data_IF_353378890725
#
_entry.id   IF_353378890725
#
_cell.length_a   1.000
_cell.length_b   1.000
_cell.length_c   1.000
_cell.angle_alpha   90.00
_cell.angle_beta   90.00
_cell.angle_gamma   90.00
#
_symmetry.space_group_name_H-M   'P 1'
#
loop_
_entity.id
_entity.type
_entity.pdbx_description
1 polymer ?
#
# COMPACT_ATOMS: atom_id res chain seq x y z
N UNK A 1 -28.37 -54.04 35.43
CA UNK A 1 -27.45 -53.40 34.69
C UNK A 1 -27.74 -52.54 33.63
N UNK A 2 -28.02 -51.52 33.94
CA UNK A 2 -28.25 -50.25 32.71
C UNK A 2 -26.94 -49.67 32.53
N UNK A 3 -26.85 -49.91 31.31
CA UNK A 3 -25.12 -49.23 30.61
C UNK A 3 -25.57 -47.42 30.05
N UNK A 4 -25.22 -46.68 30.63
CA UNK A 4 -25.68 -45.27 30.28
C UNK A 4 -24.66 -44.82 29.04
N UNK A 5 -24.78 -44.66 27.89
CA UNK A 5 -23.80 -44.22 26.94
C UNK A 5 -23.68 -42.89 26.99
N UNK A 6 -22.87 -42.21 27.30
CA UNK A 6 -22.80 -40.67 27.41
C UNK A 6 -22.07 -40.63 25.54
N UNK A 7 -22.71 -40.21 24.69
CA UNK A 7 -22.09 -39.65 23.94
C UNK A 7 -21.78 -38.27 23.69
N UNK A 8 -20.57 -38.20 23.68
CA UNK A 8 -20.04 -36.94 23.58
C UNK A 8 -19.91 -36.11 22.67
N UNK A 9 -20.87 -35.01 22.27
CA UNK A 9 -20.86 -34.24 21.07
C UNK A 9 -19.25 -33.28 21.09
N UNK A 10 -18.68 -33.75 20.67
CA UNK A 10 -17.68 -32.51 19.48
C UNK A 10 -18.39 -31.75 18.60
N UNK A 11 -18.32 -30.55 19.27
CA UNK A 11 -18.36 -29.28 18.50
C UNK A 11 -17.51 -28.39 17.59
N UNK A 12 -17.44 -28.97 16.56
CA UNK A 12 -16.66 -28.47 15.85
C UNK A 12 -16.61 -27.23 15.29
N UNK A 13 -15.86 -25.98 15.85
CA UNK A 13 -15.98 -24.59 15.93
C UNK A 13 -15.88 -24.28 14.63
N UNK A 14 -16.18 -24.17 13.52
CA UNK A 14 -15.55 -23.84 11.94
C UNK A 14 -15.05 -22.31 12.53
N UNK A 15 -13.71 -21.82 13.02
CA UNK A 15 -13.54 -20.25 12.60
C UNK A 15 -12.85 -20.22 11.38
N UNK A 16 -14.28 -19.54 11.01
CA UNK A 16 -13.97 -18.66 9.62
C UNK A 16 -13.06 -17.63 9.78
N UNK A 17 -11.56 -18.07 9.28
CA UNK A 17 -10.25 -17.51 9.53
C UNK A 17 -10.91 -16.09 8.19
N UNK A 18 -10.80 -14.97 9.03
CA UNK A 18 -10.78 -13.85 8.22
C UNK A 18 -9.03 -13.37 8.19
N UNK A 19 -8.57 -13.88 6.75
CA UNK A 19 -7.52 -12.89 6.52
C UNK A 19 -7.07 -11.95 7.02
N UNK A 20 -6.72 -11.76 8.13
CA UNK A 20 -6.05 -10.52 8.68
C UNK A 20 -4.43 -10.83 8.23
N UNK A 21 -3.58 -9.89 7.41
CA UNK A 21 -1.71 -10.39 8.11
C UNK A 21 -2.11 -10.49 9.47
N UNK A 22 -1.16 -11.69 9.31
CA UNK A 22 -0.93 -12.44 10.94
C UNK A 22 0.74 -12.37 10.22
N UNK A 23 1.63 -11.89 11.49
CA UNK A 23 2.93 -12.33 11.66
C UNK A 23 3.31 -13.50 11.25
N UNK A 24 4.36 -13.74 10.36
CA UNK A 24 4.62 -14.91 10.99
C UNK A 24 5.46 -15.60 11.85
N UNK A 25 4.62 -17.04 12.31
CA UNK A 25 5.64 -17.22 13.42
C UNK A 25 6.91 -17.77 14.11
N UNK A 26 7.39 -17.30 15.14
CA UNK A 26 8.77 -17.14 15.39
C UNK A 26 9.81 -18.11 15.26
N UNK A 27 9.20 -19.35 14.50
CA UNK A 27 10.24 -20.07 13.88
C UNK A 27 10.61 -20.07 12.53
N UNK A 28 10.17 -19.30 11.87
CA UNK A 28 9.87 -19.00 10.30
C UNK A 28 10.48 -17.86 10.25
N UNK A 29 11.07 -16.71 11.44
CA UNK A 29 10.95 -15.59 11.37
C UNK A 29 12.96 -15.53 10.92
N UNK A 30 13.18 -14.60 9.91
CA UNK A 30 14.24 -14.13 9.22
C UNK A 30 14.99 -13.06 9.65
N UNK A 31 15.95 -12.77 9.30
CA UNK A 31 16.51 -11.61 10.55
C UNK A 31 16.83 -10.74 9.43
N UNK A 32 15.24 -10.50 8.36
CA UNK A 32 15.90 -9.49 7.00
C UNK A 32 14.10 -9.19 7.25
N UNK A 33 14.30 -7.65 7.11
CA UNK A 33 12.59 -7.22 6.83
C UNK A 33 12.75 -6.07 6.16
N UNK A 34 11.76 -5.99 4.76
CA UNK A 34 11.03 -4.95 4.25
C UNK A 34 10.37 -4.03 5.43
N UNK A 35 11.38 -3.07 5.61
CA UNK A 35 11.30 -1.79 6.29
C UNK A 35 10.47 -0.67 5.43
N UNK A 36 10.46 -0.16 4.67
CA UNK A 36 9.59 0.73 3.61
C UNK A 36 9.88 0.76 2.31
N UNK A 37 8.67 1.41 1.63
CA UNK A 37 9.60 2.12 0.11
C UNK A 37 9.73 3.45 0.40
N UNK A 38 10.97 3.68 0.10
CA UNK A 38 11.00 5.52 -0.72
C UNK A 38 10.72 5.58 -2.20
N UNK A 39 9.69 6.50 -2.00
CA UNK A 39 9.84 7.06 -3.33
C UNK A 39 10.69 8.51 -3.87
N UNK A 40 11.43 8.86 -4.66
CA UNK A 40 11.62 10.17 -5.20
C UNK A 40 10.90 10.77 -5.76
N UNK A 41 10.40 11.91 -5.06
CA UNK A 41 9.26 12.53 -5.64
C UNK A 41 10.24 14.30 -6.11
N UNK A 42 9.41 14.69 -6.84
CA UNK A 42 9.28 16.20 -7.54
C UNK A 42 9.20 17.27 -6.31
N UNK A 43 8.15 17.05 -5.88
CA UNK A 43 7.62 18.02 -4.55
C UNK A 43 6.89 17.24 -3.50
N UNK A 44 7.58 17.02 -2.33
CA UNK A 44 6.59 16.36 -1.11
C UNK A 44 5.57 17.19 -0.93
N UNK A 45 5.85 18.28 -1.02
CA UNK A 45 4.19 19.62 -0.64
C UNK A 45 2.94 19.19 -1.15
N UNK A 46 3.16 18.56 -2.59
CA UNK A 46 2.43 17.91 -3.73
C UNK A 46 2.07 16.47 -3.67
N UNK A 47 2.91 15.88 -2.49
CA UNK A 47 2.30 14.30 -2.78
C UNK A 47 2.04 14.42 -1.53
N UNK A 48 2.34 14.67 -0.20
CA UNK A 48 1.65 14.70 0.75
C UNK A 48 -0.11 14.80 0.82
N UNK A 49 -0.82 15.02 0.13
CA UNK A 49 -2.15 15.52 -0.28
C UNK A 49 -2.43 13.85 -0.09
N UNK A 50 -1.85 12.87 -1.04
CA UNK A 50 -2.15 11.78 -1.25
C UNK A 50 -2.04 10.83 -0.43
N UNK A 51 -0.66 10.92 0.50
CA UNK A 51 -0.15 9.83 1.58
C UNK A 51 -1.19 10.23 2.37
N UNK A 52 -0.44 11.51 3.18
CA UNK A 52 -0.95 11.80 4.57
C UNK A 52 -2.37 12.03 4.75
N UNK A 53 -2.93 12.94 4.05
CA UNK A 53 -4.47 13.33 4.01
C UNK A 53 -5.16 12.27 3.84
N UNK A 54 -5.21 11.86 2.04
CA UNK A 54 -6.04 11.01 1.66
C UNK A 54 -6.04 9.50 2.03
N UNK A 55 -4.88 9.20 2.14
CA UNK A 55 -4.45 7.69 2.46
C UNK A 55 -4.09 7.50 4.26
N UNK A 56 -4.60 9.33 4.99
CA UNK A 56 -4.17 8.96 6.54
C UNK A 56 -3.03 8.13 6.84
N UNK A 57 -1.64 8.03 6.02
CA UNK A 57 -0.59 7.78 6.92
C UNK A 57 -0.15 9.29 7.97
N UNK A 58 0.37 8.59 9.31
CA UNK A 58 1.42 9.45 9.87
C UNK A 58 2.45 9.75 9.51
N UNK A 59 2.76 11.41 9.57
CA UNK A 59 4.61 11.88 9.77
C UNK A 59 4.77 11.80 10.87
N UNK A 60 5.89 10.46 10.72
CA UNK A 60 6.93 10.14 11.81
C UNK A 60 8.39 10.52 11.49
N UNK A 61 8.79 11.07 10.61
CA UNK A 61 9.61 12.36 10.60
C UNK A 61 9.65 13.22 9.21
N UNK A 62 10.63 14.50 9.49
CA UNK A 62 10.61 15.45 8.47
C UNK A 62 11.92 15.94 8.50
N UNK A 63 13.00 15.44 7.65
CA UNK A 63 13.89 16.31 7.96
C UNK A 63 14.87 16.72 6.70
N UNK A 64 15.52 17.51 6.68
CA UNK A 64 16.40 17.93 5.88
C UNK A 64 18.27 17.59 6.10
N UNK A 65 18.77 16.99 5.15
CA UNK A 65 19.95 15.99 5.21
C UNK A 65 20.55 16.41 3.84
N UNK A 66 21.96 16.22 4.37
CA UNK A 66 23.22 16.67 3.22
C UNK A 66 23.81 17.71 3.86
N UNK A 67 23.27 18.67 4.91
CA UNK A 67 23.94 20.09 4.66
C UNK A 67 25.04 19.92 6.53
N UNK A 68 25.31 21.01 6.19
CA UNK A 68 26.15 21.23 7.31
C UNK A 68 27.74 22.14 7.44
N UNK A 69 28.36 22.20 8.15
CA UNK A 69 29.47 23.04 7.79
C UNK A 69 30.78 21.76 7.62
N UNK A 70 31.57 22.19 6.62
CA UNK A 70 32.80 21.54 6.54
C UNK A 70 33.80 21.93 7.22
N UNK A 71 34.95 21.38 7.22
CA UNK A 71 36.64 21.39 7.75
C UNK A 71 37.20 22.69 8.06
N UNK A 72 36.50 23.37 7.02
CA UNK A 72 36.82 25.07 6.92
C UNK A 72 36.16 25.92 7.27
N UNK A 73 34.94 25.51 7.95
CA UNK A 73 33.56 26.29 8.61
C UNK A 73 32.70 26.99 7.75
N UNK A 74 32.35 26.20 6.06
CA UNK A 74 31.54 26.61 5.07
C UNK A 74 30.81 26.25 5.27
N UNK A 75 29.40 26.55 5.40
CA UNK A 75 28.22 26.53 5.45
C UNK A 75 27.72 25.82 3.79
N UNK A 76 27.11 24.60 3.68
CA UNK A 76 26.39 23.54 2.70
C UNK A 76 25.24 23.25 3.31
N UNK A 77 24.43 24.26 2.07
CA UNK A 77 22.78 23.44 2.04
C UNK A 77 22.69 22.11 2.57
N UNK A 78 21.52 22.07 2.96
CA UNK A 78 20.47 20.77 2.94
C UNK A 78 20.68 19.93 1.47
N UNK A 79 20.82 18.95 0.60
CA UNK A 79 20.23 18.14 -0.45
C UNK A 79 19.13 17.72 -0.77
N UNK A 80 18.53 17.02 0.56
CA UNK A 80 17.42 16.55 0.57
C UNK A 80 16.67 16.84 1.40
N UNK A 81 14.95 16.43 1.35
CA UNK A 81 14.47 16.72 2.89
C UNK A 81 13.83 14.87 2.28
N UNK A 82 13.29 14.35 3.43
CA UNK A 82 12.87 13.51 3.69
C UNK A 82 11.79 13.05 4.68
N UNK A 83 10.61 12.81 4.07
CA UNK A 83 9.56 12.65 4.61
C UNK A 83 9.57 10.93 4.99
N UNK A 84 9.15 10.36 5.94
CA UNK A 84 8.41 9.16 6.54
C UNK A 84 6.97 9.72 7.09
N UNK A 85 6.49 8.33 6.52
CA UNK A 85 5.70 8.21 7.22
C UNK A 85 4.72 6.64 7.31
N UNK A 86 4.37 6.24 8.16
CA UNK A 86 3.60 5.26 8.44
C UNK A 86 2.26 4.88 8.92
N UNK A 87 1.95 3.94 8.66
CA UNK A 87 0.38 2.92 8.43
C UNK A 87 0.16 2.49 9.82
N UNK A 88 0.13 1.30 10.27
CA UNK A 88 -0.25 0.78 11.52
C UNK A 88 0.97 -0.13 12.14
N UNK A 89 2.46 0.24 11.74
CA UNK A 89 3.73 -0.23 12.44
C UNK A 89 4.61 0.68 11.99
N UNK A 90 5.43 0.59 13.44
CA UNK A 90 6.26 1.68 13.47
C UNK A 90 7.81 1.59 12.90
N UNK A 91 7.89 0.19 12.60
CA UNK A 91 8.94 -0.08 11.63
C UNK A 91 8.66 -0.45 10.48
N UNK A 92 7.95 -1.64 10.04
CA UNK A 92 7.34 -2.44 8.55
C UNK A 92 6.11 -1.59 8.08
N UNK A 93 6.44 -1.56 6.42
CA UNK A 93 5.77 -0.82 5.45
C UNK A 93 5.57 0.35 5.62
N UNK A 94 6.88 1.22 6.10
CA UNK A 94 6.79 2.33 6.02
C UNK A 94 6.77 3.35 4.22
N UNK A 95 5.93 4.19 4.34
CA UNK A 95 6.76 4.74 3.11
C UNK A 95 7.28 5.97 3.30
N UNK A 96 8.40 6.26 2.51
CA UNK A 96 9.29 7.57 2.22
C UNK A 96 8.92 8.23 1.07
N UNK A 97 8.85 9.58 1.31
CA UNK A 97 9.14 10.71 0.21
C UNK A 97 10.89 11.37 0.38
N UNK A 98 11.33 11.53 -0.44
CA UNK A 98 12.53 11.87 -0.66
C UNK A 98 12.25 13.11 -2.02
N UNK A 99 12.67 14.30 -1.76
CA UNK A 99 12.93 15.45 -2.78
C UNK A 99 14.68 15.68 -2.65
N UNK A 100 14.71 15.84 -3.99
CA UNK A 100 16.46 16.33 -3.85
C UNK A 100 16.23 18.00 -4.32
N UNK A 101 16.95 18.71 -3.23
CA UNK A 101 17.09 20.02 -2.95
C UNK A 101 18.18 20.39 -3.92
N UNK A 102 19.23 19.79 -4.17
CA UNK A 102 20.15 20.58 -5.21
C UNK A 102 20.09 20.15 -6.58
N UNK A 103 19.11 19.81 -7.30
CA UNK A 103 18.59 19.44 -8.31
C UNK A 103 17.72 20.60 -8.59
N UNK A 104 17.43 21.10 -9.73
CA UNK A 104 15.97 21.59 -10.27
C UNK A 104 15.18 20.95 -10.46
N UNK A 105 14.13 21.55 -10.08
CA UNK A 105 12.28 21.38 -10.19
C UNK A 105 12.09 20.68 -11.18
N UNK A 106 11.82 19.32 -12.10
CA UNK A 106 11.35 18.42 -12.77
C UNK A 106 9.82 19.07 -13.11
N UNK A 107 9.60 18.92 -14.69
CA UNK A 107 8.33 19.56 -14.89
C UNK A 107 7.21 18.80 -14.60
N UNK A 108 5.87 19.12 -14.31
CA UNK A 108 4.89 17.97 -14.15
C UNK A 108 5.50 17.40 -15.46
N UNK A 109 4.74 16.08 -15.05
CA UNK A 109 4.31 14.73 -16.12
C UNK A 109 3.02 15.22 -16.88
N UNK A 110 3.58 14.98 -18.05
CA UNK A 110 2.46 14.97 -19.02
C UNK A 110 1.63 13.65 -19.82
N UNK A 111 2.14 12.86 -19.34
CA UNK A 111 2.10 11.04 -19.38
C UNK A 111 2.70 10.26 -18.37
N UNK A 112 1.49 9.41 -18.17
CA UNK A 112 1.28 8.53 -17.27
C UNK A 112 0.79 6.84 -17.78
N UNK A 113 1.95 6.08 -17.21
CA UNK A 113 1.97 4.63 -18.29
C UNK A 113 2.15 3.62 -16.84
N UNK A 114 1.12 2.66 -16.71
CA UNK A 114 1.77 1.67 -16.03
C UNK A 114 2.75 1.03 -15.93
N UNK A 115 2.83 0.46 -15.05
CA UNK A 115 4.71 -0.61 -14.91
C UNK A 115 4.71 -1.45 -15.65
N UNK A 116 5.51 -1.79 -16.68
CA UNK A 116 6.16 -2.42 -17.26
C UNK A 116 7.70 -3.24 -16.79
N UNK A 117 8.26 -4.19 -17.29
CA UNK A 117 9.31 -5.03 -16.74
C UNK A 117 10.05 -4.48 -16.07
N UNK A 118 10.79 -4.34 -14.81
CA UNK A 118 11.49 -3.56 -14.09
C UNK A 118 10.97 -2.61 -13.22
N UNK A 119 9.50 -2.34 -13.69
CA UNK A 119 8.63 -1.21 -12.85
C UNK A 119 8.31 -1.91 -11.43
N UNK A 120 7.57 -0.70 -10.96
CA UNK A 120 7.35 -1.18 -9.26
C UNK A 120 5.91 -0.91 -9.25
N UNK A 121 4.77 -2.04 -8.58
CA UNK A 121 3.42 -1.84 -8.57
C UNK A 121 3.57 -1.48 -6.66
N UNK A 122 3.07 -0.01 -6.28
CA UNK A 122 2.96 -0.14 -4.42
C UNK A 122 1.40 -0.67 -4.27
N UNK A 123 0.94 -1.94 -3.35
CA UNK A 123 -0.07 -2.08 -3.63
C UNK A 123 -0.39 -2.06 -1.57
N UNK A 124 -1.33 -1.15 -1.76
CA UNK A 124 -2.03 -0.54 -0.62
C UNK A 124 -3.36 -1.24 -0.01
N UNK A 125 -3.41 -1.66 0.97
CA UNK A 125 -4.68 -2.37 1.39
C UNK A 125 -5.58 -0.86 3.22
N UNK A 126 -6.51 -1.01 2.11
CA UNK A 126 -7.09 0.30 2.71
C UNK A 126 -8.72 -0.47 3.47
N UNK A 127 -8.74 -0.80 4.52
CA UNK A 127 -10.00 -1.51 4.92
C UNK A 127 -11.70 -0.81 4.84
N UNK A 128 -11.30 0.88 4.60
CA UNK A 128 -12.36 1.38 4.34
C UNK A 128 -12.04 2.55 3.24
N UNK A 129 -11.93 1.71 2.19
CA UNK A 129 -11.98 2.15 0.72
C UNK A 129 -12.79 2.81 0.39
N UNK A 130 -14.42 2.21 0.52
CA UNK A 130 -15.47 2.85 0.04
C UNK A 130 -15.63 4.24 0.49
N UNK A 131 -15.40 4.56 2.08
CA UNK A 131 -15.54 5.71 1.99
C UNK A 131 -14.09 6.99 1.87
N UNK A 132 -12.98 6.10 1.86
CA UNK A 132 -11.91 6.97 1.73
C UNK A 132 -11.60 7.55 0.24
N UNK A 133 -12.35 6.47 -1.10
CA UNK A 133 -12.66 6.52 -2.20
C UNK A 133 -12.88 8.28 -2.47
N UNK A 134 -13.43 9.31 -2.51
CA UNK A 134 -14.43 10.16 -2.21
C UNK A 134 -12.84 10.96 -2.14
N UNK A 135 -12.05 11.06 -0.56
CA UNK A 135 -11.04 11.84 -0.47
C UNK A 135 -9.66 11.71 -1.58
N UNK A 136 -9.23 10.18 -1.95
CA UNK A 136 -8.35 9.86 -2.94
C UNK A 136 -8.71 10.84 -4.46
N UNK A 137 -10.01 10.63 -4.32
CA UNK A 137 -10.40 11.08 -5.97
C UNK A 137 -10.35 12.68 -5.77
N UNK A 138 -10.91 13.82 -4.74
CA UNK A 138 -10.60 14.93 -4.60
C UNK A 138 -9.24 15.28 -4.00
N UNK A 139 -8.38 14.17 -4.15
CA UNK A 139 -7.03 14.55 -4.07
C UNK A 139 -5.84 14.98 -5.49
N UNK A 140 -5.03 16.94 -5.32
CA UNK A 140 -5.12 16.92 -6.49
C UNK A 140 -3.76 16.64 -6.48
N UNK A 141 -3.66 16.63 -8.45
CA UNK A 141 -2.35 16.58 -9.17
C UNK A 141 -2.45 14.79 -8.80
N UNK A 142 -2.99 13.64 -9.06
CA UNK A 142 -3.27 12.38 -9.11
C UNK A 142 -4.09 12.55 -9.88
N UNK A 143 -3.69 10.91 -10.77
CA UNK A 143 -4.26 10.18 -11.78
C UNK A 143 -5.59 9.41 -11.61
N UNK A 144 -6.41 9.39 -11.97
CA UNK A 144 -7.39 7.95 -12.00
C UNK A 144 -6.55 6.94 -12.71
N UNK A 145 -6.62 5.73 -12.38
CA UNK A 145 -6.33 4.64 -13.35
C UNK A 145 -7.38 3.92 -13.54
N UNK A 146 -8.03 3.22 -12.60
CA UNK A 146 -9.21 2.56 -12.31
C UNK A 146 -9.86 2.76 -10.64
N UNK A 147 -11.36 3.16 -11.45
CA UNK A 147 -12.14 2.93 -10.47
C UNK A 147 -12.40 1.48 -9.94
N UNK A 148 -12.85 1.81 -8.38
CA UNK A 148 -12.82 0.48 -6.81
C UNK A 148 -14.27 0.15 -8.30
N UNK A 149 -13.69 -1.41 -8.41
CA UNK A 149 -14.65 -2.64 -8.31
C UNK A 149 -14.14 -3.85 -7.84
N UNK A 150 -15.05 -4.67 -7.70
CA UNK A 150 -14.56 -5.81 -7.28
C UNK A 150 -13.78 -6.92 -8.52
N UNK A 151 -13.02 -7.81 -7.90
CA UNK A 151 -12.33 -8.91 -8.56
C UNK A 151 -11.75 -9.94 -7.82
N UNK A 152 -11.93 -11.25 -8.47
CA UNK A 152 -11.32 -12.00 -7.81
C UNK A 152 -10.28 -12.95 -7.65
N UNK A 153 -9.52 -13.28 -7.07
CA UNK A 153 -7.79 -13.73 -7.14
C UNK A 153 -8.27 -14.83 -6.74
N UNK A 154 -7.32 -15.77 -7.48
CA UNK A 154 -7.11 -17.31 -7.17
C UNK A 154 -6.72 -17.21 -5.85
N UNK A 155 -6.80 -18.44 -4.89
CA UNK A 155 -6.34 -18.40 -3.29
C UNK A 155 -6.06 -19.83 -3.38
N UNK A 156 -5.24 -19.98 -2.15
CA UNK A 156 -5.20 -21.77 -1.66
C UNK A 156 -6.17 -22.90 -1.58
N UNK A 157 -5.96 -23.53 -2.14
CA UNK A 157 -7.23 -24.56 -1.75
C UNK A 157 -8.18 -24.38 -2.53
N UNK A 158 -8.29 -24.04 -3.92
CA UNK A 158 -9.22 -23.78 -4.77
C UNK A 158 -10.17 -22.71 -4.07
N UNK A 159 -9.55 -21.97 -2.81
CA UNK A 159 -10.00 -20.79 -2.80
C UNK A 159 -10.17 -19.36 -3.58
N UNK A 160 -11.21 -18.75 -3.19
CA UNK A 160 -10.81 -17.28 -4.03
C UNK A 160 -10.51 -15.91 -2.61
N UNK A 161 -9.72 -14.86 -3.70
CA UNK A 161 -9.78 -13.97 -2.94
C UNK A 161 -10.52 -12.71 -3.16
N UNK A 162 -11.84 -12.46 -2.67
CA UNK A 162 -12.07 -11.48 -3.26
C UNK A 162 -11.94 -10.09 -3.10
N UNK A 163 -11.48 -8.99 -4.12
CA UNK A 163 -11.12 -7.78 -3.64
C UNK A 163 -11.93 -6.37 -4.39
N UNK A 164 -11.94 -5.87 -3.34
CA UNK A 164 -12.36 -4.40 -4.33
C UNK A 164 -11.04 -3.57 -4.49
N UNK A 165 -10.37 -3.82 -6.09
CA UNK A 165 -9.55 -3.11 -6.84
C UNK A 165 -9.85 -1.83 -7.05
N UNK A 166 -8.81 -0.91 -6.99
CA UNK A 166 -8.42 0.24 -7.58
C UNK A 166 -6.95 0.61 -7.55
N UNK A 167 -6.85 1.50 -8.62
CA UNK A 167 -5.48 1.84 -9.30
C UNK A 167 -5.11 3.60 -9.31
N UNK A 168 -4.48 4.31 -9.49
CA UNK A 168 -4.01 5.42 -9.09
C UNK A 168 -2.64 5.76 -9.84
N UNK A 169 -2.58 6.66 -10.18
CA UNK A 169 -0.92 7.44 -10.10
C UNK A 169 -0.77 8.82 -9.33
N UNK A 170 0.18 9.43 -8.35
CA UNK A 170 0.49 9.93 -7.81
C UNK A 170 1.54 10.91 -8.40
N UNK A 171 1.65 12.28 -7.89
CA UNK A 171 1.81 12.89 -8.88
C UNK A 171 3.45 13.31 -9.56
N UNK A 172 3.89 12.15 -8.99
CA UNK A 172 4.52 11.94 -9.60
C UNK A 172 5.01 10.10 -10.76
N UNK A 173 4.06 10.03 -10.72
CA UNK A 173 3.82 8.80 -12.32
C UNK A 173 4.05 7.60 -11.48
N UNK A 174 3.90 7.30 -10.01
CA UNK A 174 3.83 6.12 -9.36
C UNK A 174 2.42 5.42 -9.40
N UNK A 175 2.50 4.49 -9.67
CA UNK A 175 1.60 3.75 -9.82
C UNK A 175 1.52 2.74 -8.86
N UNK A 176 -0.10 2.91 -8.08
CA UNK A 176 0.05 2.48 -6.87
C UNK A 176 -1.86 2.00 -6.91
N UNK A 177 -1.75 0.81 -6.09
CA UNK A 177 -3.46 -0.10 -6.12
C UNK A 177 -3.32 -0.21 -4.82
N UNK A 178 -4.68 0.37 -4.72
CA UNK A 178 -5.44 1.06 -3.01
C UNK A 178 -6.48 -0.07 -3.24
N UNK A 179 -6.38 -0.91 -2.58
CA UNK A 179 -6.83 -2.67 -2.52
C UNK A 179 -7.97 -2.69 -0.93
N UNK A 180 -9.16 -3.56 -1.25
CA UNK A 180 -9.92 -3.33 0.03
C UNK A 180 -9.57 -5.40 0.21
N UNK A 181 -9.12 -6.02 1.21
CA UNK A 181 -9.82 -7.07 0.83
C UNK A 181 -11.30 -7.56 1.19
N UNK A 182 -11.85 -8.05 0.61
CA UNK A 182 -13.41 -8.23 0.82
C UNK A 182 -13.37 -9.79 1.81
N UNK A 183 -12.55 -10.67 2.19
CA UNK A 183 -12.56 -12.05 3.27
C UNK A 183 -12.59 -13.11 2.17
N UNK A 184 -12.20 -13.89 2.64
CA UNK A 184 -12.26 -15.37 1.90
C UNK A 184 -13.65 -16.09 1.88
N UNK A 185 -14.15 -16.00 0.30
CA UNK A 185 -15.40 -16.68 -0.36
C UNK A 185 -15.08 -18.25 -0.39
N UNK A 186 -15.06 -19.30 0.09
CA UNK A 186 -15.54 -20.50 -0.02
C UNK A 186 -15.90 -20.91 -1.47
N UNK A 187 -15.40 -21.39 -2.28
CA UNK A 187 -15.75 -22.13 -3.60
C UNK A 187 -16.62 -21.18 -4.25
N UNK A 188 -16.73 -20.14 -5.15
CA UNK A 188 -17.07 -20.12 -6.07
C UNK A 188 -16.44 -19.60 -7.54
N UNK A 189 -15.69 -20.63 -8.18
CA UNK A 189 -15.56 -20.52 -9.73
C UNK A 189 -16.58 -19.62 -10.31
N UNK A 190 -16.01 -18.10 -10.95
CA UNK A 190 -16.74 -17.38 -11.91
C UNK A 190 -15.28 -16.71 -12.45
N UNK A 191 -15.14 -17.02 -13.50
CA UNK A 191 -14.51 -16.65 -14.69
C UNK A 191 -14.84 -15.25 -15.14
N UNK A 192 -14.45 -14.18 -14.37
CA UNK A 192 -14.66 -12.85 -14.84
C UNK A 192 -13.62 -12.33 -15.79
N UNK A 193 -13.89 -11.91 -16.69
CA UNK A 193 -12.96 -11.39 -17.58
C UNK A 193 -12.80 -10.04 -17.38
N UNK A 194 -11.68 -9.78 -17.55
CA UNK A 194 -11.04 -7.69 -17.37
C UNK A 194 -11.93 -6.84 -18.55
N UNK A 195 -12.03 -5.90 -17.97
CA UNK A 195 -12.74 -5.02 -18.83
C UNK A 195 -11.86 -4.53 -19.93
N UNK A 196 -12.12 -4.82 -21.15
CA UNK A 196 -11.28 -4.18 -22.30
C UNK A 196 -10.26 -3.16 -22.25
N UNK A 197 -9.22 -3.13 -22.71
CA UNK A 197 -8.17 -2.17 -23.04
C UNK A 197 -9.10 -1.31 -23.14
N UNK A 198 -9.06 -0.04 -22.72
CA UNK A 198 -9.19 1.08 -24.67
C UNK A 198 -8.01 1.64 -24.87
N UNK A 199 -7.53 1.12 -26.35
CA UNK A 199 -6.60 1.94 -26.54
C UNK A 199 -6.42 3.08 -27.17
#
# INVERSE_FOLDING_TARGET
MKQFLFAALVLLVATTGVSHAQPVPESEKIPVDIRRTTLVVRDIEKSLPLYRDALGLKVVYDQLIGGGKDKDGKVTPPTIRLVLLRANDQFIGAIGLMQRLNQPMLPPLTEFKRPNAGGMIMVINAKDLDTRWEKIKATPNIKIDTEPYRIEYPGPNNTVIPVLFSSVFDNDGNFIEINKLLGTAAGASTTTTPPAEKK
#
